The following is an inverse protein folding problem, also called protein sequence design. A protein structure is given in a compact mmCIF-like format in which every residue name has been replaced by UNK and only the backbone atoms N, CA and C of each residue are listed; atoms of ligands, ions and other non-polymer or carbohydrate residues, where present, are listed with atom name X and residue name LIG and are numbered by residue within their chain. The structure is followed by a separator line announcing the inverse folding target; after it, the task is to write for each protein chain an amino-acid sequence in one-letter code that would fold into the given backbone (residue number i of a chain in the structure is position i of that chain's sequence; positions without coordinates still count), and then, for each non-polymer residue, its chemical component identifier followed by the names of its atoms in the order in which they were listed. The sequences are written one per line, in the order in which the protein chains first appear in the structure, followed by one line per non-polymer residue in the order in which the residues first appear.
data_IF_066516608711
#
_entry.id   IF_066516608711
#
_cell.length_a   1.000
_cell.length_b   1.000
_cell.length_c   1.000
_cell.angle_alpha   90.00
_cell.angle_beta   90.00
_cell.angle_gamma   90.00
#
_symmetry.space_group_name_H-M   'P 1'
#
loop_
_entity.id
_entity.type
_entity.pdbx_description
1 polymer ?
#
# COMPACT_ATOMS: atom_id res chain seq x y z
N UNK A 1 -9.98 10.26 -10.07
CA UNK A 1 -9.75 11.43 -9.29
C UNK A 1 -10.32 10.85 -7.40
N UNK A 2 -9.07 11.26 -6.24
CA UNK A 2 -9.17 10.75 -5.41
C UNK A 2 -10.24 11.43 -4.39
N UNK A 3 -11.31 12.09 -3.76
CA UNK A 3 -11.72 12.60 -3.17
C UNK A 3 -11.20 13.27 -1.98
N UNK A 4 -10.37 14.53 -2.05
CA UNK A 4 -9.96 15.64 -1.09
C UNK A 4 -9.55 14.87 0.80
N UNK A 5 -11.71 14.62 0.98
CA UNK A 5 -11.88 14.65 2.20
C UNK A 5 -11.25 13.01 2.78
N UNK A 6 -11.23 12.35 1.64
CA UNK A 6 -10.86 10.65 1.81
C UNK A 6 -9.30 11.04 1.93
N UNK A 7 -8.57 11.63 1.08
CA UNK A 7 -7.11 11.36 1.01
C UNK A 7 -6.79 12.63 2.39
N UNK A 8 -7.66 12.93 3.01
CA UNK A 8 -7.34 13.72 4.31
C UNK A 8 -7.42 12.48 5.86
N UNK A 9 -8.77 11.74 5.42
CA UNK A 9 -8.71 10.90 6.55
C UNK A 9 -7.29 9.63 6.03
N UNK A 10 -7.08 9.27 4.71
CA UNK A 10 -6.39 8.33 4.77
C UNK A 10 -4.92 8.78 5.39
N UNK A 11 -4.31 10.08 5.07
CA UNK A 11 -3.35 10.99 6.03
C UNK A 11 -3.34 10.48 7.06
N UNK A 12 -4.43 11.21 7.61
CA UNK A 12 -4.38 10.91 9.33
C UNK A 12 -4.35 9.96 10.13
N UNK A 13 -4.77 8.41 9.21
CA UNK A 13 -4.71 6.99 9.43
C UNK A 13 -3.52 6.68 9.59
N UNK A 14 -2.90 7.31 8.55
CA UNK A 14 -1.20 6.74 8.54
C UNK A 14 -0.50 7.45 9.48
N UNK A 15 -0.49 8.76 9.64
CA UNK A 15 0.07 9.74 10.92
C UNK A 15 -0.36 8.76 12.51
N UNK A 16 -1.87 7.87 12.38
CA UNK A 16 -1.97 7.82 13.85
C UNK A 16 -1.04 6.27 13.97
N UNK A 17 -0.46 5.73 12.92
CA UNK A 17 -0.08 4.77 13.19
C UNK A 17 -0.31 3.60 12.99
N UNK A 18 -1.68 3.12 12.39
CA UNK A 18 -2.13 2.20 12.41
C UNK A 18 -1.99 0.86 10.75
N UNK A 19 -0.98 1.45 10.29
CA UNK A 19 -0.45 0.53 8.71
C UNK A 19 0.52 -0.11 9.74
N UNK A 20 0.83 -1.44 8.96
CA UNK A 20 1.89 -2.28 8.91
C UNK A 20 3.00 -2.32 7.69
N UNK A 21 4.15 -2.00 8.13
CA UNK A 21 5.07 -1.82 7.65
C UNK A 21 6.18 -3.09 7.69
N UNK A 22 6.75 -3.44 6.23
CA UNK A 22 7.34 -4.31 5.65
C UNK A 22 8.84 -4.32 5.18
N UNK A 23 10.02 -4.22 5.89
CA UNK A 23 11.21 -4.16 5.43
C UNK A 23 11.97 -5.14 4.18
N UNK A 24 12.09 -5.18 3.12
CA UNK A 24 12.44 -6.06 2.44
C UNK A 24 13.88 -6.05 1.44
N UNK A 25 14.54 -5.27 2.20
CA UNK A 25 16.45 -4.71 2.26
C UNK A 25 17.28 -5.69 2.89
N UNK A 26 16.90 -7.57 2.44
CA UNK A 26 17.69 -7.68 3.08
C UNK A 26 18.16 -9.03 2.37
N UNK A 27 17.94 -10.27 3.87
CA UNK A 27 18.03 -11.89 3.30
C UNK A 27 16.49 -12.69 3.45
N UNK A 28 15.79 -11.30 4.04
CA UNK A 28 14.85 -12.09 5.17
C UNK A 28 13.51 -11.12 5.11
N UNK A 29 12.16 -11.34 4.85
CA UNK A 29 11.67 -9.55 5.29
C UNK A 29 11.03 -9.45 6.68
N UNK A 30 11.05 -8.71 7.34
CA UNK A 30 11.02 -8.08 8.43
C UNK A 30 10.14 -6.69 9.09
N UNK A 31 9.11 -7.03 10.13
CA UNK A 31 8.24 -6.19 10.27
C UNK A 31 9.14 -4.82 11.13
N UNK A 32 8.91 -3.84 10.36
CA UNK A 32 9.92 -2.66 11.11
C UNK A 32 8.60 -1.48 11.35
N UNK A 33 9.01 -0.63 12.10
CA UNK A 33 8.52 0.52 12.67
C UNK A 33 8.20 1.75 11.46
N UNK A 34 7.37 2.80 11.73
CA UNK A 34 6.99 3.72 10.46
C UNK A 34 8.27 3.81 9.65
N UNK A 35 8.44 4.42 8.24
CA UNK A 35 9.20 4.63 7.81
C UNK A 35 9.15 6.37 8.15
N UNK A 36 10.25 6.69 8.26
CA UNK A 36 10.43 8.16 8.94
C UNK A 36 10.24 9.00 6.87
N UNK A 37 10.84 8.50 6.59
CA UNK A 37 10.53 9.38 5.08
C UNK A 37 8.93 9.70 4.53
N UNK A 38 8.88 8.90 4.71
CA UNK A 38 7.11 8.43 3.93
C UNK A 38 6.30 9.69 5.23
N UNK A 39 6.76 9.34 6.65
CA UNK A 39 5.88 10.72 7.21
C UNK A 39 6.28 11.67 7.38
N UNK A 40 7.49 11.66 7.01
CA UNK A 40 7.90 13.39 6.88
C UNK A 40 7.18 14.36 5.39
N UNK A 41 6.98 13.09 4.23
CA UNK A 41 6.74 13.24 3.06
C UNK A 41 5.21 13.67 3.50
N UNK A 42 4.42 13.35 4.05
CA UNK A 42 3.09 12.90 4.28
C UNK A 42 2.50 14.19 5.08
N UNK A 43 3.59 14.55 6.13
CA UNK A 43 3.41 15.78 7.53
C UNK A 43 3.82 17.14 6.80
N UNK A 44 4.58 17.49 5.50
CA UNK A 44 5.63 18.43 5.16
C UNK A 44 5.36 18.49 3.63
N UNK A 45 4.83 17.90 2.74
CA UNK A 45 4.04 18.30 1.83
C UNK A 45 2.67 17.65 1.31
N UNK A 46 2.43 16.61 2.10
CA UNK A 46 0.87 16.14 1.37
C UNK A 46 -0.21 16.80 2.36
N UNK A 47 0.25 17.30 4.16
CA UNK A 47 -0.58 18.38 4.76
C UNK A 47 -0.66 19.54 4.05
N UNK A 48 -0.11 20.18 3.75
CA UNK A 48 0.25 21.44 3.85
C UNK A 48 -0.46 21.92 2.04
N UNK A 49 -0.40 20.54 1.24
CA UNK A 49 -0.94 20.83 -0.10
C UNK A 49 -2.58 20.53 0.32
N UNK A 50 -3.14 19.30 0.98
CA UNK A 50 -4.64 19.34 1.63
C UNK A 50 -5.13 20.73 2.48
N UNK A 51 -4.55 21.48 2.70
CA UNK A 51 -4.58 22.78 3.75
C UNK A 51 -4.88 23.88 2.27
N UNK A 52 -3.99 23.69 1.26
CA UNK A 52 -4.05 24.92 0.53
C UNK A 52 -4.59 24.85 -0.68
N UNK A 53 -5.29 25.53 -1.41
CA UNK A 53 -6.23 26.21 -2.61
C UNK A 53 -6.18 25.24 -3.78
N UNK A 54 -4.93 24.78 -4.04
CA UNK A 54 -4.15 24.32 -5.24
C UNK A 54 -4.82 22.83 -5.62
N UNK A 55 -4.94 23.01 -6.68
CA UNK A 55 -5.94 21.56 -7.28
C UNK A 55 -5.32 20.50 -7.65
N UNK A 56 -3.80 20.67 -8.25
CA UNK A 56 -3.33 19.40 -8.61
C UNK A 56 -1.84 19.15 -7.50
N UNK A 57 -1.41 18.17 -7.17
CA UNK A 57 -0.27 18.44 -6.51
C UNK A 57 0.88 17.58 -7.41
N UNK A 58 1.93 17.88 -7.36
CA UNK A 58 3.28 17.67 -8.49
C UNK A 58 4.59 17.09 -7.64
N UNK A 59 4.90 16.22 -7.89
CA UNK A 59 6.68 15.89 -7.00
C UNK A 59 7.20 15.46 -7.92
N UNK A 60 8.33 16.80 -7.97
CA UNK A 60 9.34 16.75 -9.70
C UNK A 60 10.15 15.76 -9.69
N UNK A 61 10.33 14.86 -9.07
CA UNK A 61 11.23 13.90 -8.89
C UNK A 61 10.47 12.28 -8.09
N UNK A 62 11.01 10.98 -8.90
CA UNK A 62 10.80 9.97 -7.98
C UNK A 62 11.40 9.86 -6.56
N UNK A 63 10.62 9.60 -5.41
CA UNK A 63 11.56 9.99 -4.51
C UNK A 63 11.78 7.92 -4.61
N UNK A 64 12.79 7.78 -3.58
CA UNK A 64 13.71 7.29 -3.31
C UNK A 64 12.57 5.75 -2.10
N UNK A 65 11.27 6.30 -1.16
CA UNK A 65 10.88 5.63 -0.88
C UNK A 65 9.35 5.36 -1.75
N UNK A 66 9.78 5.34 -2.99
CA UNK A 66 8.40 5.28 -3.74
C UNK A 66 7.47 3.74 -3.46
N UNK A 67 8.34 2.74 -3.25
CA UNK A 67 7.76 1.52 -2.95
C UNK A 67 6.56 1.88 -1.92
N UNK A 68 6.70 2.68 -0.48
CA UNK A 68 6.07 2.60 0.55
C UNK A 68 5.54 3.71 0.42
N UNK A 69 5.29 4.61 -0.81
CA UNK A 69 4.33 5.79 -1.00
C UNK A 69 3.34 5.06 -2.11
N UNK A 70 3.24 4.14 -2.94
CA UNK A 70 2.99 3.37 -3.05
C UNK A 70 2.34 2.35 -2.95
N UNK A 71 2.64 1.66 -1.73
CA UNK A 71 1.40 1.02 -1.00
C UNK A 71 0.70 1.93 -0.34
N UNK A 72 1.03 3.09 0.48
CA UNK A 72 0.50 4.42 0.72
C UNK A 72 -0.87 4.16 0.23
N UNK A 73 -0.77 4.70 -1.22
CA UNK A 73 -1.13 5.52 -1.92
C UNK A 73 -2.61 4.47 -2.26
N UNK A 74 -2.30 3.43 -2.65
CA UNK A 74 -3.50 2.35 -2.92
C UNK A 74 -3.77 1.21 -1.41
N UNK A 75 -3.95 2.36 -1.05
CA UNK A 75 -4.32 1.69 0.79
C UNK A 75 -4.14 0.23 1.07
N UNK A 76 -3.11 -0.25 1.06
CA UNK A 76 -2.90 -1.43 1.29
C UNK A 76 -2.29 -1.48 2.50
N UNK A 77 -3.10 -2.84 3.94
CA UNK A 77 -3.06 -2.96 5.41
C UNK A 77 -1.74 -3.12 5.21
N UNK A 78 -0.87 -3.67 4.17
CA UNK A 78 0.66 -3.97 4.47
C UNK A 78 1.22 -3.65 3.56
N UNK A 79 2.40 -2.73 3.84
CA UNK A 79 2.82 -1.55 2.89
C UNK A 79 4.64 -1.85 2.88
N UNK A 80 5.28 -2.53 1.89
CA UNK A 80 6.70 -2.61 1.62
C UNK A 80 7.29 -1.45 1.70
N UNK A 81 8.74 -1.51 2.56
CA UNK A 81 10.00 -0.66 2.57
C UNK A 81 11.10 -1.14 1.71
N UNK A 82 11.63 -0.59 0.57
CA UNK A 82 13.07 -0.72 0.09
C UNK A 82 14.41 0.16 0.45
N UNK A 83 13.85 1.26 1.16
CA UNK A 83 14.79 2.31 1.33
C UNK A 83 15.28 2.73 2.00
N UNK A 84 16.42 3.08 2.26
CA UNK A 84 17.00 3.07 4.47
C UNK A 84 16.66 4.53 4.49
N UNK A 85 16.61 4.99 6.13
CA UNK A 85 16.56 6.11 6.65
C UNK A 85 17.39 6.89 6.35
N UNK A 86 18.86 6.48 6.24
CA UNK A 86 19.90 6.59 5.45
C UNK A 86 20.04 7.74 4.23
N UNK A 87 19.14 7.07 3.87
CA UNK A 87 18.75 7.88 2.12
C UNK A 87 18.49 8.96 1.80
N UNK A 88 18.69 9.94 1.09
CA UNK A 88 18.05 11.56 0.96
C UNK A 88 17.11 10.85 0.20
N UNK A 89 15.49 11.72 0.52
CA UNK A 89 14.71 11.79 0.49
C UNK A 89 14.40 12.55 -1.00
N UNK A 90 15.58 13.74 -0.76
CA UNK A 90 15.35 14.25 -2.43
C UNK A 90 15.98 14.30 -3.07
N UNK A 91 17.06 12.83 -3.28
CA UNK A 91 17.55 12.16 -4.52
C UNK A 91 16.22 11.47 -4.91
N UNK A 92 16.98 11.69 -6.31
CA UNK A 92 16.13 10.74 -7.38
C UNK A 92 16.01 9.72 -7.29
N UNK A 93 15.31 8.83 -7.41
CA UNK A 93 15.39 7.03 -7.55
C UNK A 93 15.95 6.81 -8.76
N UNK A 94 16.83 6.22 -8.80
CA UNK A 94 17.58 6.11 -9.77
C UNK A 94 16.89 4.22 -10.30
N UNK A 95 16.22 4.28 -11.81
CA UNK A 95 15.58 3.61 -12.11
C UNK A 95 16.37 2.00 -12.99
N UNK A 96 17.87 2.61 -13.13
CA UNK A 96 18.89 1.68 -13.54
C UNK A 96 20.05 0.95 -12.28
N UNK A 97 19.05 1.29 -11.49
CA UNK A 97 20.39 0.51 -9.99
C UNK A 97 19.09 -0.62 -9.63
N UNK A 98 20.42 -1.78 -9.18
CA UNK A 98 19.30 -3.13 -9.23
C UNK A 98 19.06 -2.90 -7.35
N UNK A 99 18.08 -2.55 -7.25
CA UNK A 99 17.23 -2.85 -5.91
C UNK A 99 17.11 -4.24 -5.97
N UNK A 100 18.14 -5.17 -5.08
CA UNK A 100 17.53 -6.94 -4.63
C UNK A 100 16.18 -6.12 -3.44
N UNK A 101 15.11 -7.33 -3.35
CA UNK A 101 14.27 -7.56 -2.85
C UNK A 101 14.17 -9.48 -2.11
N UNK A 102 13.78 -9.68 -0.85
CA UNK A 102 13.82 -10.56 -0.33
C UNK A 102 12.90 -11.48 -0.25
N UNK A 103 11.57 -11.20 -0.93
CA UNK A 103 10.33 -11.73 -1.41
C UNK A 103 10.38 -13.11 -1.99
N UNK A 104 11.88 -13.26 -2.77
CA UNK A 104 11.59 -14.65 -3.65
C UNK A 104 12.23 -15.72 -2.99
N UNK A 105 11.15 -16.83 -3.34
CA UNK A 105 11.38 -18.21 -2.01
C UNK A 105 10.62 -17.93 -0.64
N UNK A 106 9.64 -16.79 -0.27
CA UNK A 106 9.12 -16.20 0.44
C UNK A 106 7.44 -16.81 0.56
N UNK A 107 6.79 -17.44 1.68
CA UNK A 107 5.38 -18.05 1.58
C UNK A 107 4.75 -16.63 1.49
N UNK A 108 3.95 -16.43 0.99
CA UNK A 108 2.98 -14.71 0.84
C UNK A 108 1.97 -15.50 1.13
N UNK A 109 1.16 -14.90 1.32
CA UNK A 109 -0.42 -14.54 1.65
C UNK A 109 -0.91 -13.68 0.37
N UNK A 110 -1.33 -13.59 -0.48
CA UNK A 110 -2.03 -13.23 -1.49
C UNK A 110 -3.71 -12.88 -1.25
N UNK A 111 -3.98 -11.41 -1.31
CA UNK A 111 -5.23 -11.31 -1.13
C UNK A 111 -5.54 -10.61 -2.26
N UNK A 112 -6.89 -11.25 -2.80
CA UNK A 112 -7.82 -10.39 -3.74
C UNK A 112 -9.20 -10.03 -3.64
N UNK A 113 -9.24 -8.59 -4.08
CA UNK A 113 -10.80 -8.21 -3.86
C UNK A 113 -11.37 -8.02 -5.02
N UNK A 114 -12.51 -9.03 -5.13
CA UNK A 114 -13.41 -8.57 -6.27
C UNK A 114 -14.89 -7.66 -5.65
N UNK A 115 -15.04 -7.08 -6.93
CA UNK A 115 -16.80 -6.55 -6.90
C UNK A 115 -17.51 -7.84 -7.35
N UNK A 116 -18.42 -7.85 -7.33
CA UNK A 116 -19.84 -8.30 -7.92
C UNK A 116 -21.19 -7.56 -8.42
N UNK A 117 -21.75 -7.61 -8.94
CA UNK A 117 -23.25 -7.00 -8.94
C UNK A 117 -23.06 -6.01 -10.26
N UNK A 118 -22.26 -5.42 -11.22
CA UNK A 118 -22.32 -5.06 -12.12
C UNK A 118 -22.08 -5.88 -13.45
N UNK A 119 -23.72 -6.56 -13.52
CA UNK A 119 -24.12 -7.47 -14.47
C UNK A 119 -23.36 -9.11 -13.73
N UNK A 120 -23.33 -9.65 -14.75
CA UNK A 120 -22.86 -10.84 -14.50
C UNK A 120 -21.54 -10.75 -14.19
N UNK A 121 -20.39 -9.64 -14.64
CA UNK A 121 -18.77 -10.04 -14.23
C UNK A 121 -18.58 -9.48 -12.65
N UNK A 122 -17.30 -10.31 -12.85
CA UNK A 122 -16.79 -10.24 -11.64
C UNK A 122 -15.41 -8.95 -11.78
N UNK A 123 -15.62 -8.20 -11.13
CA UNK A 123 -14.54 -7.29 -11.14
C UNK A 123 -13.20 -7.29 -9.80
N UNK A 124 -11.85 -7.35 -10.26
CA UNK A 124 -10.96 -7.21 -9.58
C UNK A 124 -10.71 -5.65 -9.29
N UNK A 125 -10.73 -5.55 -7.41
CA UNK A 125 -10.56 -3.83 -7.78
C UNK A 125 -8.95 -3.80 -7.03
N UNK A 126 -8.36 -5.01 -6.09
CA UNK A 126 -7.32 -5.04 -5.88
C UNK A 126 -6.86 -6.30 -5.53
N UNK A 127 -5.28 -6.30 -5.46
CA UNK A 127 -4.37 -7.41 -5.38
C UNK A 127 -3.10 -6.94 -4.61
N UNK A 128 -2.64 -7.43 -3.59
CA UNK A 128 -1.54 -7.12 -2.85
C UNK A 128 -1.08 -8.71 -1.96
N UNK A 129 -0.22 -8.51 -2.18
CA UNK A 129 0.29 -9.72 -1.11
C UNK A 129 0.99 -9.27 -0.20
N UNK A 130 1.59 -10.29 0.92
CA UNK A 130 2.20 -10.34 2.50
C UNK A 130 2.63 -11.35 2.74
N UNK A 131 4.25 -11.34 3.40
CA UNK A 131 4.98 -12.26 3.87
C UNK A 131 3.97 -13.57 4.72
N UNK A 132 3.55 -14.27 4.66
CA UNK A 132 2.74 -15.15 5.81
C UNK A 132 3.17 -14.90 7.25
N UNK A 133 4.69 -15.46 7.47
CA UNK A 133 5.17 -15.85 8.60
C UNK A 133 4.82 -14.56 9.41
N UNK A 134 4.99 -13.05 8.81
CA UNK A 134 5.10 -12.13 9.54
C UNK A 134 3.60 -11.43 10.06
N UNK A 135 2.59 -11.68 9.34
CA UNK A 135 1.49 -11.07 9.78
C UNK A 135 0.41 -12.02 10.38
N UNK A 136 0.10 -11.91 11.88
CA UNK A 136 -1.07 -13.06 12.11
C UNK A 136 -2.28 -11.95 12.20
N UNK A 137 -2.33 -10.70 12.19
CA UNK A 137 -3.96 -10.49 11.97
C UNK A 137 -4.57 -10.93 10.89
N UNK A 138 -5.72 -11.11 11.03
CA UNK A 138 -7.04 -10.88 9.87
C UNK A 138 -6.73 -10.13 8.93
N UNK A 139 -5.80 -9.91 7.85
CA UNK A 139 -5.66 -8.95 6.91
C UNK A 139 -7.34 -9.12 5.53
N UNK A 140 -7.51 -10.24 6.09
CA UNK A 140 -8.59 -10.54 5.02
C UNK A 140 -9.44 -10.18 5.46
N UNK A 141 -10.08 -10.09 7.01
CA UNK A 141 -11.25 -9.45 7.68
C UNK A 141 -11.16 -7.97 7.68
N UNK A 142 -9.92 -7.61 8.12
CA UNK A 142 -9.82 -5.91 7.74
C UNK A 142 -9.70 -5.49 6.29
N UNK A 143 -9.78 -6.05 5.33
CA UNK A 143 -9.90 -5.31 4.27
C UNK A 143 -11.47 -5.62 3.63
N UNK A 144 -11.74 -6.65 4.14
CA UNK A 144 -13.77 -7.02 4.09
C UNK A 144 -14.31 -5.88 4.41
N UNK A 145 -14.20 -5.51 5.89
CA UNK A 145 -14.61 -4.89 6.19
C UNK A 145 -14.66 -3.18 5.87
N UNK A 146 -13.68 -2.77 5.75
CA UNK A 146 -12.92 -1.33 4.97
C UNK A 146 -13.58 -1.54 3.38
N UNK A 147 -13.24 -2.67 2.58
CA UNK A 147 -14.31 -2.53 1.58
C UNK A 147 -15.76 -2.87 1.56
N UNK A 148 -16.75 -3.24 2.11
CA UNK A 148 -17.95 -3.87 2.29
C UNK A 148 -18.44 -2.22 3.10
N UNK A 149 -17.91 -1.60 3.78
CA UNK A 149 -18.06 0.59 3.77
C UNK A 149 -18.17 0.36 3.20
N UNK A 150 -17.45 0.65 1.58
CA UNK A 150 -17.24 1.68 0.67
C UNK A 150 -18.16 1.53 0.06
N UNK A 151 -18.20 0.10 -0.16
CA UNK A 151 -19.76 -0.87 -1.16
C UNK A 151 -21.14 0.17 -0.54
N UNK A 152 -21.08 0.33 0.13
CA UNK A 152 -22.54 0.63 1.34
C UNK A 152 -22.21 2.14 0.98
N UNK A 153 -21.46 2.68 1.00
CA UNK A 153 -21.23 4.41 0.82
C UNK A 153 -21.55 4.22 -0.80
N UNK A 154 -21.56 3.87 -1.96
CA UNK A 154 -21.41 3.72 -3.28
C UNK A 154 -22.84 4.17 -3.83
N UNK A 155 -22.96 4.94 -4.40
CA UNK A 155 -24.16 5.06 -5.67
C UNK A 155 -24.89 4.07 -6.45
N UNK A 156 -24.11 3.20 -6.40
CA UNK A 156 -24.35 1.83 -6.99
C UNK A 156 -25.00 0.82 -5.90
N UNK A 157 -26.00 0.47 -5.62
CA UNK A 157 -26.56 -0.67 -5.55
C UNK A 157 -26.74 -2.16 -6.27
N UNK A 158 -26.79 -3.51 -5.01
CA UNK A 158 -26.23 -4.75 -5.38
C UNK A 158 -24.92 -5.33 -5.40
N UNK A 159 -23.99 -4.16 -4.97
CA UNK A 159 -22.55 -4.49 -5.44
C UNK A 159 -22.30 -5.73 -3.55
N UNK A 160 -21.69 -6.54 -4.20
CA UNK A 160 -21.26 -7.43 -3.64
C UNK A 160 -19.42 -7.54 -3.42
N UNK A 161 -18.77 -7.35 -2.03
CA UNK A 161 -17.34 -7.65 -1.96
C UNK A 161 -17.31 -9.05 -2.13
N UNK A 162 -16.44 -9.57 -2.49
CA UNK A 162 -15.55 -10.84 -1.91
C UNK A 162 -14.02 -10.67 -1.85
N UNK A 163 -13.43 -11.17 -0.48
CA UNK A 163 -12.07 -11.13 -0.49
C UNK A 163 -11.35 -12.51 -0.63
N UNK A 164 -10.44 -13.07 -1.55
CA UNK A 164 -9.99 -14.38 -1.91
C UNK A 164 -8.60 -14.13 -1.14
N UNK A 165 -8.45 -15.20 -0.30
CA UNK A 165 -7.00 -15.49 0.30
C UNK A 165 -6.17 -16.45 -0.56
N UNK A 166 -4.83 -16.74 -0.86
CA UNK A 166 -4.37 -17.47 -1.49
C UNK A 166 -3.04 -17.27 -0.31
N UNK A 167 -2.20 -18.74 -0.90
CA UNK A 167 -0.45 -18.55 -0.64
C UNK A 167 0.01 -19.44 -1.56
N UNK A 168 0.87 -18.01 -1.80
CA UNK A 168 1.94 -18.58 -3.07
C UNK A 168 3.14 -18.85 -2.57
N UNK A 169 4.25 -19.17 -3.30
CA UNK A 169 5.83 -18.85 -3.19
C UNK A 169 6.38 -18.40 -4.29
N UNK A 170 6.39 -17.24 -4.93
CA UNK A 170 7.11 -16.83 -5.55
C UNK A 170 8.43 -17.58 -5.89
N UNK A 171 8.67 -18.07 -7.34
CA UNK A 171 9.54 -18.45 -8.40
C UNK A 171 10.85 -17.78 -7.82
N UNK A 172 11.78 -17.95 -7.58
CA UNK A 172 13.23 -17.34 -7.89
C UNK A 172 13.68 -17.74 -9.46
N UNK A 173 12.86 -17.16 -10.04
CA UNK A 173 13.15 -17.16 -11.48
C UNK A 173 14.58 -15.76 -11.80
N UNK A 174 15.56 -17.06 -11.65
CA UNK A 174 16.76 -16.35 -11.81
C UNK A 174 17.59 -14.66 -12.50
N UNK A 175 17.99 -13.77 -11.28
CA UNK A 175 18.32 -13.46 -11.99
C UNK A 175 19.81 -13.66 -12.65
#
# INVERSE_FOLDING_TARGET
MCHRSRLEQHVNHALQGDLVYVDIRGKQPVQRDRPQHLIDWLQHQLVPFLSSRQSFFSFPIVPTFMISVTGWALEYPVIYTLHSESDDPAIEWDEWEPRTNCLGGQLLTVIRVLIHGLGTSSYMLLSFSYPSPLITDDIQALVREKMEQRVAQAPIHNLRVEVVKEQVVLDQVAL
#
